data_IF_880706857595
#
_entry.id   IF_880706857595
#
_cell.length_a   1.000
_cell.length_b   1.000
_cell.length_c   1.000
_cell.angle_alpha   90.00
_cell.angle_beta   90.00
_cell.angle_gamma   90.00
#
_symmetry.space_group_name_H-M   'P 1'
#
loop_
_entity.id
_entity.type
_entity.pdbx_description
1 polymer ?
#
# COMPACT_ATOMS: atom_id res chain seq x y z
N UNK A 1 30.45 1.88 -16.34
CA UNK A 1 31.78 1.69 -15.42
C UNK A 1 30.25 1.13 -14.25
N UNK A 2 30.82 -0.12 -13.42
CA UNK A 2 30.53 -0.32 -12.30
C UNK A 2 30.54 0.12 -10.97
N UNK A 3 29.35 1.28 -10.54
CA UNK A 3 29.43 1.37 -9.09
C UNK A 3 29.20 0.54 -8.45
N UNK A 4 30.50 0.45 -7.25
CA UNK A 4 30.36 -0.44 -6.59
C UNK A 4 29.98 0.36 -5.10
N UNK A 5 29.25 0.09 -4.01
CA UNK A 5 28.35 0.86 -3.22
C UNK A 5 28.95 0.02 -1.91
N UNK A 6 29.09 0.39 -0.67
CA UNK A 6 29.59 -0.45 0.28
C UNK A 6 28.44 -0.50 1.74
N UNK A 7 28.69 -1.79 1.82
CA UNK A 7 27.65 -2.16 2.92
C UNK A 7 28.08 -1.20 4.77
N UNK A 8 26.96 -0.79 5.26
CA UNK A 8 27.70 0.31 5.97
C UNK A 8 27.44 -0.39 7.36
N UNK A 9 27.73 -2.01 7.49
CA UNK A 9 27.81 -2.28 9.04
C UNK A 9 29.21 -3.73 8.62
N UNK A 10 29.57 -3.96 7.47
CA UNK A 10 31.07 -4.92 7.61
C UNK A 10 31.81 -4.01 6.67
N UNK A 11 31.70 -2.91 5.94
CA UNK A 11 32.50 -2.11 5.04
C UNK A 11 32.78 -3.10 3.64
N UNK A 12 32.40 -3.79 3.56
CA UNK A 12 32.68 -4.42 2.04
C UNK A 12 31.55 -4.02 0.58
N UNK A 13 32.68 -4.16 -0.50
CA UNK A 13 31.95 -3.51 -1.47
C UNK A 13 30.93 -4.50 -2.38
N UNK A 14 29.38 -4.01 -2.77
CA UNK A 14 28.90 -4.89 -3.39
C UNK A 14 28.46 -4.21 -4.76
N UNK A 15 28.25 -4.78 -5.78
CA UNK A 15 27.08 -5.24 -7.04
C UNK A 15 26.07 -4.01 -6.89
N UNK A 16 25.11 -2.98 -7.44
CA UNK A 16 24.14 -2.64 -7.12
C UNK A 16 23.18 -3.96 -7.54
N UNK A 17 22.04 -3.74 -7.31
CA UNK A 17 21.12 -5.06 -7.34
C UNK A 17 20.74 -6.35 -6.11
N UNK A 18 21.67 -6.50 -5.47
CA UNK A 18 21.87 -7.21 -4.21
C UNK A 18 20.60 -6.96 -2.93
N UNK A 19 19.73 -7.35 -2.44
CA UNK A 19 18.44 -7.17 -1.78
C UNK A 19 19.32 -7.12 0.14
N UNK A 20 20.55 -8.16 -0.01
CA UNK A 20 21.31 -8.15 0.98
C UNK A 20 22.61 -8.48 1.05
N UNK A 21 23.58 -8.09 2.03
CA UNK A 21 24.45 -8.32 2.38
C UNK A 21 25.54 -9.57 2.65
N UNK A 22 26.20 -10.44 1.44
CA UNK A 22 26.82 -11.82 1.70
C UNK A 22 27.53 -11.83 2.82
N UNK A 23 28.06 -11.06 3.42
CA UNK A 23 28.93 -11.29 4.59
C UNK A 23 28.47 -10.76 5.97
N UNK A 24 26.87 -10.28 6.66
CA UNK A 24 26.68 -10.10 7.37
C UNK A 24 25.14 -9.79 7.70
N UNK A 25 24.69 -10.55 6.58
CA UNK A 25 23.14 -10.52 6.19
C UNK A 25 22.02 -9.48 6.43
N UNK A 26 22.90 -8.49 6.28
CA UNK A 26 22.31 -7.04 6.48
C UNK A 26 21.30 -6.70 5.55
N UNK A 27 20.16 -6.35 5.56
CA UNK A 27 19.05 -5.99 3.80
C UNK A 27 19.75 -4.43 3.53
N UNK A 28 20.13 -4.62 2.45
CA UNK A 28 20.37 -3.60 1.75
C UNK A 28 19.54 -2.71 0.83
N UNK A 29 17.77 -3.02 0.84
CA UNK A 29 16.97 -2.23 0.03
C UNK A 29 17.03 -0.96 0.60
N UNK A 30 16.91 -0.35 1.80
CA UNK A 30 17.08 1.05 2.35
C UNK A 30 18.32 1.38 2.15
N UNK A 31 19.10 0.82 1.79
CA UNK A 31 20.85 1.61 1.45
C UNK A 31 20.70 1.84 -0.12
N UNK A 32 20.50 1.14 -0.76
CA UNK A 32 20.58 1.68 -2.33
C UNK A 32 19.79 2.39 -2.75
N UNK A 33 18.28 2.60 -2.25
CA UNK A 33 17.25 3.56 -2.64
C UNK A 33 18.06 5.02 -1.42
N UNK A 34 18.53 5.07 -0.78
CA UNK A 34 19.33 6.36 0.04
C UNK A 34 20.52 6.85 -0.92
N UNK A 35 20.91 5.86 -1.35
CA UNK A 35 22.66 6.32 -1.93
C UNK A 35 22.28 6.65 -3.71
N UNK A 36 21.10 5.95 -4.46
CA UNK A 36 20.69 6.36 -5.43
C UNK A 36 20.28 7.79 -5.83
N UNK A 37 19.70 8.74 -4.54
CA UNK A 37 19.37 9.55 -4.42
C UNK A 37 17.47 9.30 -4.78
N UNK A 38 16.85 8.31 -4.95
CA UNK A 38 15.46 8.02 -5.26
C UNK A 38 15.09 8.21 -4.06
N UNK A 39 15.08 9.22 -4.08
CA UNK A 39 14.19 9.98 -2.85
C UNK A 39 12.31 9.60 -2.77
N UNK A 40 12.40 8.86 -4.12
CA UNK A 40 10.56 8.14 -4.50
C UNK A 40 10.74 7.22 -3.30
N UNK A 41 11.24 6.88 -2.46
CA UNK A 41 11.47 5.83 -1.49
C UNK A 41 11.26 6.09 -0.45
N UNK A 42 10.79 8.19 0.25
CA UNK A 42 10.73 8.03 1.01
C UNK A 42 9.17 7.96 1.53
N UNK A 43 8.13 7.27 2.29
CA UNK A 43 6.80 6.95 1.64
C UNK A 43 6.52 8.36 1.40
N UNK A 44 5.46 8.50 0.47
CA UNK A 44 5.30 9.49 -0.27
C UNK A 44 3.98 9.99 0.92
N UNK A 45 4.32 10.91 2.12
CA UNK A 45 3.09 11.05 3.27
C UNK A 45 2.25 12.03 2.00
N UNK A 46 1.04 11.08 1.49
CA UNK A 46 0.24 11.89 -0.03
C UNK A 46 -0.75 13.28 1.87
N UNK A 47 -0.58 13.88 2.34
CA UNK A 47 -1.81 14.41 2.88
C UNK A 47 -2.98 14.76 1.96
N UNK A 48 -4.00 14.08 2.41
CA UNK A 48 -4.95 13.78 1.77
C UNK A 48 -5.94 14.66 2.87
N UNK A 49 -6.70 15.32 2.53
CA UNK A 49 -7.66 16.21 3.75
C UNK A 49 -8.55 14.77 4.06
N UNK A 50 -9.73 14.95 5.33
CA UNK A 50 -10.28 13.86 5.88
C UNK A 50 -11.35 13.73 5.38
N UNK A 51 -11.92 13.18 3.75
CA UNK A 51 -13.30 13.48 3.58
C UNK A 51 -14.60 13.12 4.46
N UNK A 52 -14.05 12.03 5.34
CA UNK A 52 -15.17 12.00 5.92
C UNK A 52 -15.80 12.79 6.89
N UNK A 53 -14.60 13.92 7.65
CA UNK A 53 -14.96 14.99 8.79
C UNK A 53 -15.70 15.92 7.96
N UNK A 54 -14.99 15.99 6.90
CA UNK A 54 -15.42 17.69 5.64
C UNK A 54 -16.68 17.38 5.44
N UNK A 55 -17.20 15.84 4.89
CA UNK A 55 -18.65 15.26 4.81
C UNK A 55 -19.54 15.56 6.24
N UNK A 56 -18.98 15.50 7.52
CA UNK A 56 -19.76 15.85 8.26
C UNK A 56 -20.36 17.14 8.76
N UNK A 57 -18.99 17.87 8.72
CA UNK A 57 -19.00 18.85 8.42
C UNK A 57 -19.99 19.89 8.12
N UNK A 58 -19.83 19.82 6.35
CA UNK A 58 -20.93 20.46 5.22
C UNK A 58 -22.34 19.52 6.04
N UNK A 59 -22.31 18.65 6.28
CA UNK A 59 -23.46 18.03 6.52
C UNK A 59 -24.48 18.97 7.60
N UNK A 60 -23.80 19.05 8.64
CA UNK A 60 -24.14 19.56 10.14
C UNK A 60 -24.38 21.32 9.63
N UNK A 61 -23.17 21.83 8.66
CA UNK A 61 -23.89 23.49 7.97
C UNK A 61 -25.28 23.67 7.71
N UNK A 62 -25.52 22.29 6.63
CA UNK A 62 -26.56 22.55 5.78
C UNK A 62 -27.86 22.05 6.68
N UNK A 63 -27.57 21.22 7.79
CA UNK A 63 -28.85 20.83 8.84
C UNK A 63 -29.25 21.93 9.48
N UNK A 64 -27.98 22.73 10.05
CA UNK A 64 -28.08 23.91 10.61
C UNK A 64 -28.94 25.53 9.63
N UNK A 65 -28.71 25.26 8.33
CA UNK A 65 -29.57 26.16 7.69
C UNK A 65 -31.34 25.85 7.21
N UNK A 66 -31.16 24.30 6.93
CA UNK A 66 -32.71 23.95 7.44
C UNK A 66 -33.40 24.42 8.41
N UNK A 67 -32.82 24.05 9.74
CA UNK A 67 -33.35 24.57 10.69
C UNK A 67 -33.59 25.98 10.76
N UNK A 68 -33.01 27.03 10.65
CA UNK A 68 -32.67 28.19 9.76
C UNK A 68 -34.33 28.73 9.54
N UNK A 69 -34.16 28.22 8.24
CA UNK A 69 -35.06 28.46 7.56
C UNK A 69 -37.09 27.67 7.94
N UNK A 70 -36.56 26.72 8.33
CA UNK A 70 -37.97 26.16 9.07
C UNK A 70 -38.30 27.59 10.27
N UNK A 71 -37.79 27.74 10.85
CA UNK A 71 -37.52 28.60 12.47
C UNK A 71 -38.40 29.95 11.56
N UNK A 72 -37.56 30.20 10.50
CA UNK A 72 -37.95 31.98 9.78
C UNK A 72 -39.45 31.54 9.32
N UNK A 73 -40.13 30.45 8.74
CA UNK A 73 -41.02 29.97 8.48
C UNK A 73 -42.02 29.66 9.29
N UNK A 74 -41.83 29.26 10.31
CA UNK A 74 -42.49 28.98 11.92
C UNK A 74 -42.49 30.76 12.42
N UNK A 75 -41.89 31.65 12.32
CA UNK A 75 -41.85 32.88 13.33
C UNK A 75 -42.85 33.32 12.47
N UNK A 76 -43.52 33.41 11.05
CA UNK A 76 -44.90 34.13 10.85
C UNK A 76 -46.35 33.49 11.75
N UNK A 77 -46.04 32.47 12.21
CA UNK A 77 -47.39 31.87 12.68
C UNK A 77 -47.41 32.12 14.64
N UNK A 78 -46.33 32.60 15.01
CA UNK A 78 -46.40 33.43 16.82
C UNK A 78 -45.71 32.15 17.23
N UNK A 79 -45.58 30.47 16.65
CA UNK A 79 -45.86 29.30 17.79
C UNK A 79 -44.64 29.08 18.35
N UNK A 80 -43.56 29.83 18.55
CA UNK A 80 -42.42 29.83 18.96
C UNK A 80 -41.82 31.17 19.48
N UNK A 81 -41.19 31.79 20.87
CA UNK A 81 -40.48 32.95 20.83
C UNK A 81 -39.04 32.79 20.71
N UNK A 82 -39.66 34.22 19.52
CA UNK A 82 -38.21 34.36 18.45
C UNK A 82 -36.77 34.20 19.33
N UNK A 83 -36.69 34.40 20.46
CA UNK A 83 -35.25 33.91 21.06
C UNK A 83 -34.88 33.21 20.73
N UNK A 84 -35.45 31.95 21.34
CA UNK A 84 -35.27 30.44 21.07
C UNK A 84 -34.48 29.51 19.70
N UNK A 85 -34.88 30.23 18.69
CA UNK A 85 -34.78 29.98 17.69
C UNK A 85 -33.50 30.64 16.98
N UNK A 86 -33.49 32.25 17.06
CA UNK A 86 -32.14 32.52 16.71
C UNK A 86 -30.46 32.14 17.59
N UNK A 87 -30.99 31.45 18.68
CA UNK A 87 -29.69 30.86 19.54
C UNK A 87 -29.38 29.39 18.97
N UNK A 88 -30.27 28.65 18.88
CA UNK A 88 -30.06 27.16 18.18
C UNK A 88 -29.52 27.50 16.64
N UNK A 89 -29.79 28.45 15.79
CA UNK A 89 -29.40 28.82 14.83
C UNK A 89 -27.68 29.34 15.03
N UNK A 90 -27.53 30.10 15.82
CA UNK A 90 -26.39 30.52 15.88
C UNK A 90 -25.26 29.24 16.44
N UNK A 91 -25.60 28.42 17.37
CA UNK A 91 -25.03 27.64 17.88
C UNK A 91 -24.92 26.13 16.79
N UNK A 92 -25.82 25.40 16.32
CA UNK A 92 -25.73 24.69 15.25
C UNK A 92 -24.46 25.23 13.63
N UNK A 93 -24.80 26.88 13.60
CA UNK A 93 -23.62 27.42 12.56
C UNK A 93 -22.36 27.17 12.90
N UNK A 94 -22.09 27.64 14.35
CA UNK A 94 -20.90 27.30 15.36
C UNK A 94 -20.42 26.60 15.52
N UNK A 95 -21.28 25.33 15.45
CA UNK A 95 -20.47 23.78 15.46
C UNK A 95 -19.95 23.82 14.28
N UNK A 96 -20.85 23.91 13.52
CA UNK A 96 -20.86 23.68 11.48
C UNK A 96 -19.25 24.10 11.16
N UNK A 97 -18.99 25.40 11.63
CA UNK A 97 -17.57 25.83 10.96
C UNK A 97 -16.99 25.34 11.82
N UNK A 98 -16.77 25.54 13.13
CA UNK A 98 -15.94 24.85 13.81
C UNK A 98 -15.16 23.12 13.53
N UNK A 99 -16.26 22.49 13.19
CA UNK A 99 -16.13 21.08 12.61
C UNK A 99 -15.16 21.20 11.10
N UNK A 100 -15.79 22.17 10.66
CA UNK A 100 -15.16 22.40 9.20
C UNK A 100 -13.85 22.85 8.83
N UNK A 101 -13.37 24.12 10.03
CA UNK A 101 -12.08 24.69 10.76
C UNK A 101 -11.21 23.24 10.67
N UNK A 102 -11.57 22.57 11.79
CA UNK A 102 -11.08 21.32 12.52
C UNK A 102 -10.77 20.05 11.11
N UNK A 103 -11.32 20.07 10.32
CA UNK A 103 -11.40 19.13 8.94
C UNK A 103 -10.38 19.61 8.42
N UNK A 104 -9.72 21.02 8.45
CA UNK A 104 -8.88 21.59 7.51
C UNK A 104 -7.70 21.24 8.18
N UNK A 105 -7.38 21.81 9.58
CA UNK A 105 -6.71 21.94 10.66
C UNK A 105 -6.07 20.81 10.55
N UNK A 106 -6.30 19.13 10.90
CA UNK A 106 -5.92 17.88 11.11
C UNK A 106 -6.15 17.23 9.82
N UNK A 107 -5.28 16.97 8.68
CA UNK A 107 -5.30 16.12 7.85
C UNK A 107 -4.91 14.61 8.40
N UNK A 108 -5.82 13.53 8.42
CA UNK A 108 -5.61 12.56 9.18
C UNK A 108 -4.55 12.03 8.31
N UNK A 109 -2.88 11.95 9.26
CA UNK A 109 -1.85 11.24 8.36
C UNK A 109 -2.60 9.20 8.37
N UNK A 110 -3.06 8.96 7.22
CA UNK A 110 -3.27 7.56 6.47
C UNK A 110 -1.66 7.43 6.53
N UNK A 111 -0.98 6.49 7.24
CA UNK A 111 -0.09 5.38 6.74
C UNK A 111 -0.72 4.40 5.83
N UNK A 112 -0.24 5.38 4.50
CA UNK A 112 -0.64 3.74 3.53
C UNK A 112 1.00 2.75 4.01
N UNK A 113 0.59 1.66 4.77
CA UNK A 113 1.27 1.05 4.39
C UNK A 113 1.54 0.41 3.65
N UNK A 114 2.79 0.67 2.58
CA UNK A 114 3.30 0.21 1.19
C UNK A 114 3.36 -1.25 1.77
N UNK A 115 2.22 -2.11 1.29
CA UNK A 115 2.40 -3.88 0.91
C UNK A 115 3.02 -3.30 -0.21
N UNK A 116 4.66 -4.40 -0.25
CA UNK A 116 5.63 -4.60 -1.26
C UNK A 116 4.94 -4.98 -2.23
N UNK A 117 4.38 -4.15 -3.63
CA UNK A 117 4.14 -4.42 -4.56
C UNK A 117 4.59 -5.57 -4.96
N UNK A 118 4.63 -6.85 -4.79
CA UNK A 118 4.48 -8.07 -5.26
C UNK A 118 3.56 -8.04 -6.30
N UNK A 119 3.74 -7.06 -7.06
CA UNK A 119 3.18 -7.28 -9.06
C UNK A 119 4.52 -6.98 -9.11
N UNK A 120 5.31 -8.45 -9.47
CA UNK A 120 4.98 -9.21 -10.17
C UNK A 120 4.89 -8.70 -11.62
N UNK A 121 5.99 -8.22 -12.40
CA UNK A 121 6.42 -8.75 -13.37
C UNK A 121 6.18 -9.80 -14.25
N UNK A 122 4.76 -9.23 -14.50
CA UNK A 122 3.80 -9.47 -15.71
C UNK A 122 4.05 -9.46 -16.89
N UNK A 123 5.39 -8.80 -17.34
CA UNK A 123 6.54 -8.45 -18.53
C UNK A 123 6.75 -10.23 -18.39
N UNK A 124 6.31 -10.54 -19.96
CA UNK A 124 6.94 -11.87 -20.05
C UNK A 124 6.84 -13.47 -19.52
N UNK A 125 5.46 -13.76 -19.25
CA UNK A 125 5.25 -14.94 -19.37
C UNK A 125 5.07 -14.67 -21.18
N UNK A 126 6.18 -14.60 -22.31
CA UNK A 126 6.27 -16.22 -22.87
C UNK A 126 5.11 -16.73 -22.95
N UNK A 127 4.65 -16.05 -24.01
CA UNK A 127 3.46 -17.28 -25.16
C UNK A 127 4.66 -18.51 -25.58
N UNK A 128 4.99 -19.29 -24.65
CA UNK A 128 5.43 -20.42 -25.25
C UNK A 128 3.84 -21.10 -25.59
N UNK A 129 3.84 -21.00 -26.96
CA UNK A 129 3.10 -21.95 -28.39
C UNK A 129 3.23 -23.24 -27.78
N UNK A 130 2.34 -23.50 -27.44
CA UNK A 130 2.61 -25.34 -27.01
C UNK A 130 2.01 -25.61 -27.73
N UNK A 131 1.96 -25.31 -29.31
CA UNK A 131 0.98 -25.90 -30.06
C UNK A 131 1.75 -26.44 -31.44
N UNK A 132 2.78 -27.03 -31.28
CA UNK A 132 3.97 -27.49 -32.20
C UNK A 132 4.57 -29.13 -31.19
N UNK A 133 3.83 -29.74 -30.55
CA UNK A 133 3.73 -30.99 -30.52
C UNK A 133 3.62 -31.66 -31.67
N UNK A 134 4.98 -31.55 -32.82
CA UNK A 134 4.77 -32.68 -34.15
C UNK A 134 4.90 -33.84 -33.31
N UNK A 135 3.54 -34.61 -34.07
CA UNK A 135 3.71 -36.05 -34.27
C UNK A 135 5.49 -36.41 -34.31
N UNK A 136 5.70 -37.09 -33.27
CA UNK A 136 6.77 -37.82 -33.04
C UNK A 136 6.63 -39.43 -33.90
N UNK A 137 6.85 -39.77 -34.83
CA UNK A 137 6.62 -40.89 -35.57
C UNK A 137 7.19 -42.02 -34.26
N UNK A 138 5.69 -42.85 -33.94
CA UNK A 138 5.99 -44.30 -33.16
C UNK A 138 6.47 -45.02 -33.80
N UNK A 139 7.90 -44.85 -34.87
CA UNK A 139 8.73 -46.12 -35.01
C UNK A 139 10.04 -46.22 -34.76
N UNK A 140 10.81 -46.34 -33.70
CA UNK A 140 12.02 -47.15 -34.14
C UNK A 140 12.43 -47.51 -32.73
N UNK A 141 12.94 -48.64 -32.73
CA UNK A 141 14.05 -49.09 -31.47
C UNK A 141 13.58 -49.48 -30.14
N UNK A 142 13.22 -50.81 -29.58
CA UNK A 142 14.16 -51.86 -29.88
C UNK A 142 15.40 -51.71 -29.11
N UNK A 143 15.05 -52.58 -27.98
CA UNK A 143 16.53 -53.13 -27.28
C UNK A 143 17.65 -52.57 -26.67
N UNK A 144 17.43 -52.32 -25.76
CA UNK A 144 18.98 -52.12 -24.74
C UNK A 144 18.89 -51.36 -23.91
N UNK A 145 18.95 -52.16 -22.31
CA UNK A 145 19.65 -52.08 -20.83
C UNK A 145 19.74 -50.90 -20.64
N UNK A 146 18.99 -49.87 -19.71
CA UNK A 146 19.88 -48.90 -18.72
C UNK A 146 18.91 -48.48 -17.70
N UNK A 147 19.25 -49.27 -16.49
CA UNK A 147 19.81 -48.79 -15.42
C UNK A 147 18.59 -47.23 -14.87
N UNK A 148 17.46 -47.88 -14.28
CA UNK A 148 16.59 -46.68 -13.05
C UNK A 148 17.69 -46.43 -12.63
N UNK A 149 18.43 -45.13 -12.57
CA UNK A 149 18.63 -43.76 -11.41
C UNK A 149 17.59 -43.49 -10.52
N UNK A 150 17.50 -44.19 -9.29
CA UNK A 150 16.27 -43.46 -8.46
C UNK A 150 16.67 -42.33 -8.11
N UNK A 151 16.24 -41.17 -8.65
CA UNK A 151 16.16 -40.19 -7.87
C UNK A 151 16.04 -40.06 -6.10
N UNK A 152 16.93 -39.79 -5.64
CA UNK A 152 17.48 -39.86 -4.51
C UNK A 152 16.75 -38.49 -3.92
N UNK A 153 15.89 -38.77 -3.17
CA UNK A 153 15.03 -37.48 -2.05
C UNK A 153 16.14 -36.59 -1.31
N UNK A 154 16.40 -35.53 -1.60
CA UNK A 154 17.43 -34.66 -0.65
C UNK A 154 16.25 -34.50 0.27
N UNK A 155 16.09 -35.31 1.44
CA UNK A 155 15.39 -34.62 2.92
C UNK A 155 15.85 -35.06 4.04
N UNK A 156 16.89 -36.31 3.59
CA UNK A 156 17.41 -37.52 4.82
C UNK A 156 18.46 -36.49 6.02
N UNK A 157 19.34 -36.01 5.32
CA UNK A 157 20.44 -35.51 5.72
C UNK A 157 20.67 -34.34 7.06
N UNK A 158 19.67 -33.67 7.22
CA UNK A 158 19.43 -32.53 8.20
C UNK A 158 19.33 -32.81 9.46
N UNK A 159 18.53 -34.19 9.61
CA UNK A 159 18.18 -34.43 11.16
C UNK A 159 18.94 -35.28 12.49
N UNK A 160 20.26 -35.24 11.76
CA UNK A 160 21.42 -36.06 12.48
C UNK A 160 21.76 -35.27 13.25
N UNK A 161 22.35 -34.04 13.73
CA UNK A 161 22.94 -33.66 14.40
C UNK A 161 22.32 -32.91 15.81
N UNK A 162 21.32 -33.24 15.67
CA UNK A 162 20.61 -32.82 17.23
C UNK A 162 20.78 -33.79 18.48
N UNK A 163 21.71 -34.60 18.88
CA UNK A 163 22.16 -34.96 19.99
C UNK A 163 23.19 -34.83 21.26
#
# INVERSE_FOLDING_TARGET
MAENLYCPRCSKSFAAGISYCRTCGLSLDGVIALVHGDTDSAAEIKKRPNVGLMQAGIGIFILGLVVALLNAAMGSLNLFPGEYGSVVFFVLTAIGMALLGLGFVFPKKHYVARRPSLKMEKAKETQITTSQLGELPATLYEDGDAEIRAWTSITEHTTRHLR
#
